data_IF_320085845551
#
_entry.id   IF_320085845551
#
_cell.length_a   1.000
_cell.length_b   1.000
_cell.length_c   1.000
_cell.angle_alpha   90.00
_cell.angle_beta   90.00
_cell.angle_gamma   90.00
#
_symmetry.space_group_name_H-M   'P 1'
#
loop_
_entity.id
_entity.type
_entity.pdbx_description
1 polymer ?
#
# COMPACT_ATOMS: atom_id res chain seq x y z
N UNK A 1 6.02 -6.27 -8.95
CA UNK A 1 5.19 -5.06 -8.71
C UNK A 1 6.11 -4.27 -8.01
N UNK A 2 6.25 -2.94 -8.09
CA UNK A 2 6.95 -2.64 -7.38
C UNK A 2 6.51 -2.17 -5.58
N UNK A 3 4.69 -1.55 -5.81
CA UNK A 3 4.74 -1.52 -4.29
C UNK A 3 4.48 -2.86 -3.45
N UNK A 4 4.56 -4.28 -4.57
CA UNK A 4 4.76 -5.49 -2.60
C UNK A 4 6.17 -5.45 -2.39
N UNK A 5 7.24 -5.03 -3.59
CA UNK A 5 8.84 -4.17 -3.38
C UNK A 5 8.55 -3.37 -2.31
N UNK A 6 8.45 -2.64 -2.06
CA UNK A 6 8.47 -1.60 -1.09
C UNK A 6 7.92 -2.12 0.58
N UNK A 7 6.63 -3.14 0.09
CA UNK A 7 6.17 -3.74 1.16
C UNK A 7 6.96 -4.01 1.93
N UNK A 8 7.56 -5.32 1.03
CA UNK A 8 8.63 -6.41 1.37
C UNK A 8 9.71 -6.20 2.24
N UNK A 9 10.08 -4.97 1.72
CA UNK A 9 11.43 -4.07 2.34
C UNK A 9 11.53 -3.31 3.30
N UNK A 10 9.96 -2.90 3.67
CA UNK A 10 9.33 -2.71 4.79
C UNK A 10 9.98 -3.36 5.97
N UNK A 11 9.42 -4.24 5.71
CA UNK A 11 9.13 -5.87 6.43
C UNK A 11 10.50 -5.89 7.40
N UNK A 12 11.19 -6.28 6.02
CA UNK A 12 12.88 -7.06 6.20
C UNK A 12 13.30 -5.41 6.65
N UNK A 13 13.23 -4.60 6.80
CA UNK A 13 14.22 -3.15 7.19
C UNK A 13 13.67 -3.36 9.16
N UNK A 14 12.35 -3.80 9.57
CA UNK A 14 12.07 -3.99 11.04
C UNK A 14 10.77 -3.20 11.21
N UNK A 15 9.69 -3.20 9.97
CA UNK A 15 8.27 -2.39 10.38
C UNK A 15 7.31 -3.19 9.43
N UNK A 16 6.21 -3.68 10.71
CA UNK A 16 5.11 -3.99 10.03
C UNK A 16 4.33 -3.17 9.40
N UNK A 17 3.82 -3.83 8.35
CA UNK A 17 2.75 -2.79 7.35
C UNK A 17 1.24 -3.43 7.74
N UNK A 18 0.70 -1.86 8.77
CA UNK A 18 -0.37 -2.09 9.13
C UNK A 18 -1.59 -2.07 8.34
N UNK A 19 -1.43 -0.96 7.55
CA UNK A 19 -3.13 -0.46 6.14
C UNK A 19 -2.25 -0.29 5.10
N UNK A 20 -3.02 -0.19 4.21
CA UNK A 20 -2.58 -0.23 3.19
C UNK A 20 -3.60 0.30 2.33
N UNK A 21 -3.67 1.69 1.64
CA UNK A 21 -4.84 2.08 0.51
C UNK A 21 -4.61 3.16 -0.23
N UNK A 22 -5.08 3.47 -1.35
CA UNK A 22 -5.01 4.46 -2.19
C UNK A 22 -5.44 6.10 -1.85
N UNK A 23 -4.96 7.06 -2.62
CA UNK A 23 -6.01 8.07 -2.56
C UNK A 23 -6.59 8.32 -3.13
N UNK A 24 -7.57 8.75 -3.15
CA UNK A 24 -8.99 9.20 -3.88
C UNK A 24 -9.01 10.01 -5.34
N UNK A 25 -7.88 11.13 -4.59
CA UNK A 25 -7.04 12.03 -6.09
C UNK A 25 -6.42 11.34 -6.58
N UNK A 26 -5.70 11.58 -7.97
CA UNK A 26 -4.66 10.85 -8.53
C UNK A 26 -3.70 12.32 -8.77
N UNK A 27 -2.52 11.80 -7.97
CA UNK A 27 -1.59 12.61 -8.05
C UNK A 27 -0.90 13.01 -8.90
N UNK A 28 0.03 14.31 -9.41
CA UNK A 28 0.81 14.41 -10.02
C UNK A 28 0.86 13.94 -11.56
N UNK A 29 0.84 14.40 -12.60
CA UNK A 29 0.91 13.40 -14.00
C UNK A 29 -0.24 12.37 -14.33
N UNK A 30 -0.90 12.47 -13.18
CA UNK A 30 -2.34 11.30 -12.94
C UNK A 30 -1.82 9.55 -12.67
N UNK A 31 -0.58 10.19 -11.67
CA UNK A 31 -0.27 8.59 -11.07
C UNK A 31 -0.97 8.42 -9.62
N UNK A 32 -1.15 6.85 -9.59
CA UNK A 32 -1.93 6.58 -8.43
C UNK A 32 -0.94 6.63 -6.83
N UNK A 33 -1.77 7.67 -5.95
CA UNK A 33 -0.89 8.00 -5.30
C UNK A 33 -1.20 6.41 -3.74
N UNK A 34 -0.20 5.91 -3.33
CA UNK A 34 -0.80 4.76 -1.98
C UNK A 34 -0.55 4.91 -0.37
N UNK A 35 -1.16 5.12 0.38
CA UNK A 35 -0.54 5.70 1.50
C UNK A 35 -0.66 4.14 2.19
N UNK A 36 0.68 3.98 2.92
CA UNK A 36 1.13 2.59 3.82
C UNK A 36 1.33 3.16 4.94
N UNK A 37 0.57 2.65 6.68
CA UNK A 37 0.60 2.69 7.74
C UNK A 37 2.10 1.83 8.32
N UNK A 38 2.90 2.07 8.80
CA UNK A 38 3.96 1.21 9.34
C UNK A 38 3.99 1.49 10.77
N UNK A 39 4.51 0.83 11.56
CA UNK A 39 5.07 0.62 12.91
C UNK A 39 6.25 -0.03 12.93
N UNK A 40 6.91 0.16 13.91
CA UNK A 40 8.73 -0.66 14.58
C UNK A 40 8.17 -1.38 15.39
N UNK A 41 8.29 -2.57 15.69
CA UNK A 41 8.18 -4.01 16.00
C UNK A 41 9.37 -5.03 16.22
N UNK A 42 9.09 -5.62 17.26
CA UNK A 42 10.28 -6.96 16.96
C UNK A 42 10.05 -7.89 16.38
N UNK A 43 8.98 -8.14 15.69
CA UNK A 43 8.42 -9.13 14.73
C UNK A 43 7.70 -8.99 13.76
N UNK A 44 8.51 -7.74 12.87
CA UNK A 44 8.31 -7.23 11.46
C UNK A 44 6.95 -8.27 10.65
N UNK A 45 5.74 -7.70 10.46
CA UNK A 45 5.34 -8.77 9.37
C UNK A 45 4.36 -7.86 9.12
N UNK A 46 3.67 -8.26 7.95
CA UNK A 46 2.17 -7.85 7.12
C UNK A 46 1.31 -8.33 7.72
N UNK A 47 0.22 -6.92 7.54
CA UNK A 47 -0.81 -7.31 8.48
C UNK A 47 -1.80 -8.09 7.66
N UNK A 48 -2.70 -9.37 8.19
CA UNK A 48 -3.41 -10.31 7.07
C UNK A 48 -4.11 -9.62 6.41
N UNK A 49 -5.00 -8.30 7.16
CA UNK A 49 -6.07 -7.83 6.63
C UNK A 49 -5.53 -6.96 4.84
N UNK A 50 -3.98 -6.61 5.00
CA UNK A 50 -3.45 -6.16 3.80
C UNK A 50 -3.39 -6.74 2.99
N UNK A 51 -4.30 -6.14 1.45
CA UNK A 51 -4.11 -6.99 0.32
C UNK A 51 -3.76 -6.00 -0.54
N UNK A 52 -2.67 -6.51 -1.14
CA UNK A 52 -1.96 -5.51 -2.34
C UNK A 52 -3.09 -5.57 -3.54
N UNK A 53 -3.24 -6.87 -3.80
CA UNK A 53 -4.32 -6.71 -5.20
C UNK A 53 -5.32 -6.20 -4.95
N UNK A 54 -6.50 -6.38 -4.01
CA UNK A 54 -7.19 -5.57 -3.56
C UNK A 54 -7.31 -4.28 -3.74
N UNK A 55 -6.23 -3.67 -2.79
CA UNK A 55 -5.85 -2.20 -3.61
C UNK A 55 -6.09 -1.71 -4.40
N UNK A 56 -4.80 -2.33 -5.06
CA UNK A 56 -4.84 -1.80 -7.05
C UNK A 56 -5.95 -2.02 -7.42
N UNK A 57 -6.59 -2.98 -7.55
CA UNK A 57 -7.81 -3.21 -8.27
C UNK A 57 -9.20 -2.49 -7.20
N UNK A 58 -8.84 -1.80 -6.39
CA UNK A 58 -9.93 -0.92 -6.01
C UNK A 58 -9.79 0.54 -6.54
N UNK A 59 -8.41 0.90 -6.29
CA UNK A 59 -7.75 2.17 -6.79
C UNK A 59 -8.25 2.21 -8.27
N UNK A 60 -7.79 1.59 -8.96
CA UNK A 60 -8.06 1.28 -10.48
C UNK A 60 -9.89 1.51 -10.75
N UNK A 61 -10.51 0.28 -9.55
CA UNK A 61 -12.06 0.75 -10.37
C UNK A 61 -12.39 2.31 -10.09
N UNK A 62 -11.90 2.82 -8.89
CA UNK A 62 -12.55 4.05 -8.33
C UNK A 62 -11.79 5.30 -9.25
N UNK A 63 -10.59 5.34 -9.19
CA UNK A 63 -10.47 6.47 -10.12
C UNK A 63 -10.79 6.19 -11.61
N UNK A 64 -10.93 5.15 -12.04
CA UNK A 64 -11.93 5.47 -13.39
C UNK A 64 -13.02 5.73 -13.80
N UNK A 65 -13.79 5.94 -12.95
CA UNK A 65 -14.93 6.81 -13.01
C UNK A 65 -14.91 8.30 -12.48
N UNK A 66 -13.70 8.85 -12.51
CA UNK A 66 -13.32 10.32 -12.43
C UNK A 66 -13.13 10.50 -13.57
#
# INVERSE_FOLDING_TARGET
>A
MVLEKILNFAVASGYSVESLDFSPIKGGAGNIEFLVELKSVEQPRMNPNVSIEKVIENAYSELKKQ
#
